data_IF_024270122975
#
_entry.id   IF_024270122975
#
_cell.length_a   1.000
_cell.length_b   1.000
_cell.length_c   1.000
_cell.angle_alpha   90.00
_cell.angle_beta   90.00
_cell.angle_gamma   90.00
#
_symmetry.space_group_name_H-M   'P 1'
#
loop_
_entity.id
_entity.type
_entity.pdbx_description
1 polymer ?
#
# COMPACT_ATOMS: atom_id res chain seq x y z
N UNK A 1 18.59 69.63 -1.61
CA UNK A 1 16.63 69.55 -1.52
C UNK A 1 16.68 69.37 -3.00
N UNK A 2 14.86 69.35 -2.85
CA UNK A 2 14.03 68.27 -3.86
C UNK A 2 14.05 68.77 -5.13
N UNK A 3 13.60 67.36 -6.37
CA UNK A 3 13.01 67.90 -7.57
C UNK A 3 14.07 67.07 -8.29
N UNK A 4 14.20 66.17 -9.43
CA UNK A 4 12.89 65.64 -10.25
C UNK A 4 12.92 66.39 -12.04
N UNK A 5 13.81 66.02 -12.45
CA UNK A 5 12.18 65.37 -14.16
C UNK A 5 12.96 65.39 -14.98
N UNK A 6 13.28 63.77 -15.77
CA UNK A 6 12.28 62.98 -16.61
C UNK A 6 12.67 63.03 -18.50
N UNK A 7 13.02 62.34 -18.75
CA UNK A 7 13.21 61.70 -20.60
C UNK A 7 12.64 62.13 -21.52
N UNK A 8 13.83 62.04 -22.50
CA UNK A 8 14.10 61.70 -24.26
C UNK A 8 15.58 61.52 -24.34
N UNK A 9 15.91 60.94 -25.61
CA UNK A 9 15.18 59.89 -26.53
C UNK A 9 16.36 58.92 -27.22
N UNK A 10 16.16 57.52 -27.15
CA UNK A 10 15.69 56.97 -28.80
C UNK A 10 16.80 57.10 -29.86
N UNK A 11 17.50 56.15 -29.95
CA UNK A 11 18.00 55.96 -31.33
C UNK A 11 17.87 54.12 -31.34
N UNK A 12 17.27 53.96 -32.24
CA UNK A 12 17.38 52.08 -33.25
C UNK A 12 18.24 51.83 -34.07
N UNK A 13 19.62 51.12 -34.48
CA UNK A 13 20.19 50.09 -35.21
C UNK A 13 21.01 49.50 -34.66
N UNK A 14 21.15 48.06 -34.59
CA UNK A 14 20.95 46.84 -35.58
C UNK A 14 22.32 46.94 -36.33
N UNK A 15 22.83 45.71 -35.73
CA UNK A 15 24.19 45.60 -36.17
C UNK A 15 24.48 43.82 -35.77
N UNK A 16 24.09 42.90 -36.86
CA UNK A 16 24.29 41.42 -36.44
C UNK A 16 26.07 41.07 -36.31
N UNK A 17 25.56 40.26 -35.33
CA UNK A 17 26.74 38.81 -35.43
C UNK A 17 26.19 38.07 -34.55
N UNK A 18 26.43 36.90 -35.49
CA UNK A 18 26.17 35.21 -35.23
C UNK A 18 26.56 34.79 -34.12
N UNK A 19 25.82 34.51 -32.96
CA UNK A 19 25.89 33.43 -31.71
C UNK A 19 25.42 32.60 -31.23
N UNK A 20 25.01 31.79 -31.76
CA UNK A 20 23.50 30.79 -31.48
C UNK A 20 24.09 29.64 -30.54
N UNK A 21 24.12 30.31 -29.04
CA UNK A 21 23.74 29.91 -27.93
C UNK A 21 22.49 28.69 -28.32
N UNK A 22 22.66 27.48 -28.53
CA UNK A 22 21.68 26.82 -28.80
C UNK A 22 21.68 26.39 -27.37
N UNK A 23 20.65 26.53 -26.57
CA UNK A 23 20.26 25.96 -25.08
C UNK A 23 19.69 25.03 -25.64
N UNK A 24 20.39 23.78 -25.21
CA UNK A 24 19.87 22.28 -25.32
C UNK A 24 19.11 22.72 -24.11
N UNK A 25 17.67 22.70 -23.77
CA UNK A 25 16.90 22.24 -22.63
C UNK A 25 17.24 21.30 -22.98
N UNK A 26 17.87 20.30 -21.38
CA UNK A 26 17.62 19.53 -21.05
C UNK A 26 16.35 19.50 -20.25
N UNK A 27 15.22 18.94 -21.37
CA UNK A 27 13.95 18.43 -21.08
C UNK A 27 14.12 17.22 -20.50
N UNK A 28 14.35 17.06 -18.79
CA UNK A 28 13.79 16.79 -18.58
C UNK A 28 12.23 16.60 -18.04
N UNK A 29 11.77 15.95 -19.48
CA UNK A 29 10.72 15.19 -19.01
C UNK A 29 10.62 14.70 -17.74
N UNK A 30 9.74 14.90 -16.78
CA UNK A 30 9.55 14.10 -15.52
C UNK A 30 9.20 12.56 -15.74
N UNK A 31 9.98 11.84 -16.49
CA UNK A 31 9.25 10.40 -16.55
C UNK A 31 9.01 9.69 -15.47
N UNK A 32 7.75 9.53 -15.39
CA UNK A 32 6.93 8.58 -14.26
C UNK A 32 7.97 7.23 -13.85
N UNK A 33 8.07 7.46 -12.82
CA UNK A 33 9.15 6.39 -12.04
C UNK A 33 8.63 5.08 -11.92
N UNK A 34 7.94 4.31 -13.21
CA UNK A 34 7.56 3.32 -13.55
C UNK A 34 8.02 2.56 -14.89
N UNK A 35 9.27 3.10 -15.12
CA UNK A 35 10.34 2.11 -15.91
C UNK A 35 10.51 0.50 -15.26
N UNK A 36 9.02 0.01 -14.56
CA UNK A 36 9.29 -1.72 -13.72
C UNK A 36 9.81 -2.77 -14.90
N UNK A 37 10.69 -3.21 -15.09
CA UNK A 37 11.26 -4.61 -15.68
C UNK A 37 11.37 -5.40 -14.88
N UNK A 38 11.93 -5.25 -13.50
CA UNK A 38 12.16 -6.86 -12.85
C UNK A 38 12.09 -6.25 -11.45
N UNK A 39 11.11 -7.47 -10.77
CA UNK A 39 10.61 -7.50 -9.21
C UNK A 39 10.74 -8.82 -8.91
N UNK A 40 11.98 -8.75 -8.60
CA UNK A 40 12.39 -10.07 -7.70
C UNK A 40 11.61 -10.42 -6.53
N UNK A 41 11.11 -9.34 -5.68
CA UNK A 41 10.23 -9.48 -4.64
C UNK A 41 8.64 -9.82 -4.93
N UNK A 42 8.56 -9.60 -5.87
CA UNK A 42 6.96 -10.33 -6.08
C UNK A 42 6.54 -11.36 -6.95
N UNK A 43 6.10 -12.87 -6.59
CA UNK A 43 6.12 -14.04 -7.15
C UNK A 43 5.52 -14.34 -8.52
N UNK A 44 5.98 -14.77 -9.24
CA UNK A 44 5.65 -14.44 -10.38
C UNK A 44 5.37 -13.71 -11.12
N UNK A 45 5.70 -12.41 -10.90
CA UNK A 45 5.63 -10.83 -11.74
C UNK A 45 6.41 -11.09 -13.17
N UNK A 46 5.55 -10.30 -13.70
CA UNK A 46 5.97 -9.85 -15.24
C UNK A 46 5.81 -8.16 -15.85
N UNK A 47 6.55 -7.80 -15.96
CA UNK A 47 6.55 -6.46 -16.29
C UNK A 47 5.79 -6.18 -17.64
N UNK A 48 4.67 -4.85 -17.94
CA UNK A 48 4.32 -4.56 -18.79
C UNK A 48 2.83 -5.74 -19.32
N UNK A 49 2.23 -5.56 -17.95
CA UNK A 49 0.97 -6.32 -18.46
C UNK A 49 0.22 -5.00 -18.46
N UNK A 50 -1.22 -5.36 -19.64
CA UNK A 50 -2.04 -4.02 -20.26
C UNK A 50 -2.89 -3.72 -19.18
N UNK A 51 -3.87 -2.34 -19.55
CA UNK A 51 -4.57 -1.82 -19.39
C UNK A 51 -5.83 -2.47 -19.96
N UNK A 52 -6.40 -3.41 -19.09
CA UNK A 52 -7.82 -3.65 -19.27
C UNK A 52 -8.76 -4.65 -18.31
N UNK A 53 -9.70 -4.44 -18.35
CA UNK A 53 -11.12 -4.67 -17.57
C UNK A 53 -11.05 -5.93 -17.24
N UNK A 54 -10.86 -6.73 -18.35
CA UNK A 54 -10.93 -8.48 -18.88
C UNK A 54 -9.18 -8.91 -18.47
N UNK A 55 -9.08 -9.85 -18.12
CA UNK A 55 -7.78 -10.61 -18.31
C UNK A 55 -8.06 -12.30 -18.58
N UNK A 56 -9.17 -12.21 -18.86
CA UNK A 56 -9.80 -13.93 -19.32
C UNK A 56 -9.17 -14.43 -20.11
N UNK A 57 -8.08 -15.22 -20.05
CA UNK A 57 -7.23 -15.84 -21.34
C UNK A 57 -7.79 -17.31 -21.65
N UNK A 58 -8.85 -17.75 -21.66
CA UNK A 58 -9.44 -18.96 -22.55
C UNK A 58 -10.95 -19.58 -21.93
N UNK A 59 -10.79 -20.51 -21.56
CA UNK A 59 -12.34 -21.30 -20.78
C UNK A 59 -12.06 -21.37 -19.55
N UNK A 60 -12.78 -21.00 -18.53
CA UNK A 60 -12.66 -21.41 -17.01
C UNK A 60 -14.01 -20.78 -16.01
N UNK A 61 -14.34 -20.82 -14.94
CA UNK A 61 -15.04 -20.38 -14.16
C UNK A 61 -14.81 -18.97 -13.86
N UNK A 62 -15.60 -18.80 -14.37
CA UNK A 62 -15.84 -16.98 -14.41
C UNK A 62 -15.71 -16.12 -12.86
N UNK A 63 -15.05 -15.02 -12.70
CA UNK A 63 -14.42 -14.22 -11.70
C UNK A 63 -14.53 -12.59 -11.75
N UNK A 64 -15.83 -11.94 -11.44
CA UNK A 64 -15.19 -10.72 -11.28
C UNK A 64 -14.70 -10.04 -9.79
N UNK A 65 -13.47 -9.38 -10.04
CA UNK A 65 -12.66 -9.09 -8.40
C UNK A 65 -13.07 -7.21 -8.40
N UNK A 66 -13.23 -6.92 -7.63
CA UNK A 66 -13.78 -5.84 -7.33
C UNK A 66 -13.10 -4.97 -5.74
N UNK A 67 -13.40 -3.83 -6.14
CA UNK A 67 -13.33 -3.31 -4.79
C UNK A 67 -13.13 -1.71 -4.27
N UNK A 68 -12.70 -1.07 -3.54
CA UNK A 68 -12.06 0.43 -3.21
C UNK A 68 -10.42 0.23 -2.42
N UNK A 69 -9.70 1.40 -3.29
CA UNK A 69 -8.98 1.16 -2.65
C UNK A 69 -8.67 2.82 -1.54
N UNK A 70 -8.43 2.86 -0.64
CA UNK A 70 -8.25 3.58 0.86
C UNK A 70 -7.07 4.48 0.68
N UNK A 71 -6.91 5.40 1.70
CA UNK A 71 -6.12 5.86 1.87
C UNK A 71 -5.17 5.62 3.67
N UNK A 72 -4.66 6.10 3.88
CA UNK A 72 -4.28 6.15 4.79
C UNK A 72 -4.63 5.69 6.82
N UNK A 73 -5.90 6.49 6.50
CA UNK A 73 -7.32 6.36 7.70
C UNK A 73 -8.44 5.58 7.46
N UNK A 74 -8.02 4.78 6.23
CA UNK A 74 -9.36 3.63 6.60
C UNK A 74 -10.51 3.51 5.37
N UNK A 75 -10.85 5.78 5.12
CA UNK A 75 -12.20 5.58 4.83
C UNK A 75 -11.89 6.59 3.93
N UNK A 76 -10.94 7.57 3.53
CA UNK A 76 -10.84 8.47 2.30
C UNK A 76 -10.62 7.32 0.93
N UNK A 77 -11.26 7.18 0.00
CA UNK A 77 -11.37 6.71 -1.41
C UNK A 77 -10.40 7.26 -2.09
N UNK A 78 -9.87 6.61 -2.86
CA UNK A 78 -8.19 7.12 -3.14
C UNK A 78 -8.67 6.63 -4.87
N UNK A 79 -8.57 8.05 -5.74
CA UNK A 79 -9.21 8.03 -7.32
C UNK A 79 -7.43 7.88 -7.76
N UNK A 80 -7.64 6.99 -9.56
CA UNK A 80 -6.16 7.31 -10.22
C UNK A 80 -5.18 6.07 -9.17
N UNK A 81 -5.59 5.55 -8.40
CA UNK A 81 -4.71 4.34 -7.99
C UNK A 81 -4.64 3.12 -9.04
N UNK A 82 -3.64 2.74 -9.29
CA UNK A 82 -2.95 1.49 -10.26
C UNK A 82 -3.66 0.12 -9.22
N UNK A 83 -4.33 -0.40 -9.75
CA UNK A 83 -4.58 -1.82 -9.56
C UNK A 83 -3.74 -2.89 -10.62
N UNK A 84 -3.07 -3.45 -10.49
CA UNK A 84 -2.00 -4.75 -11.04
C UNK A 84 -2.39 -6.09 -10.36
N UNK A 85 -3.04 -6.42 -11.48
CA UNK A 85 -3.70 -8.30 -11.03
C UNK A 85 -3.04 -9.35 -11.60
N UNK A 86 -2.03 -10.03 -11.03
CA UNK A 86 -1.64 -11.56 -12.10
C UNK A 86 -1.92 -12.58 -11.12
N UNK A 87 -2.35 -13.87 -11.93
CA UNK A 87 -2.21 -15.15 -11.50
C UNK A 87 -1.82 -16.12 -12.37
N UNK A 88 -2.31 -17.97 -11.97
CA UNK A 88 -2.24 -18.72 -12.65
C UNK A 88 -3.74 -18.91 -13.67
N UNK A 89 -3.32 -19.67 -15.10
CA UNK A 89 -4.93 -19.80 -15.39
C UNK A 89 -5.54 -20.97 -14.53
N UNK A 90 -7.17 -21.31 -14.90
CA UNK A 90 -7.74 -22.59 -13.84
C UNK A 90 -6.96 -24.11 -14.03
N UNK A 91 -5.95 -24.05 -14.71
CA UNK A 91 -4.85 -25.47 -14.62
C UNK A 91 -3.49 -25.10 -13.96
N UNK A 92 -3.35 -24.21 -13.17
CA UNK A 92 -2.08 -24.15 -12.38
C UNK A 92 -0.93 -23.33 -13.21
N UNK A 93 -1.43 -23.42 -14.75
CA UNK A 93 -0.20 -22.57 -15.08
C UNK A 93 0.07 -20.68 -15.70
N UNK A 94 1.09 -20.07 -15.00
CA UNK A 94 1.26 -19.09 -15.78
C UNK A 94 1.29 -18.55 -16.46
N UNK A 95 1.42 -17.48 -17.65
CA UNK A 95 1.23 -17.06 -18.76
C UNK A 95 2.42 -15.91 -18.39
N UNK A 96 3.99 -16.24 -19.58
CA UNK A 96 4.85 -15.13 -19.75
C UNK A 96 5.04 -14.89 -20.50
N UNK A 97 4.47 -14.86 -21.85
CA UNK A 97 4.62 -14.22 -23.19
C UNK A 97 3.59 -13.16 -23.46
N UNK A 98 3.97 -12.32 -24.34
CA UNK A 98 3.31 -11.41 -24.55
C UNK A 98 2.16 -10.82 -24.44
N UNK A 99 1.57 -12.00 -24.77
CA UNK A 99 -0.09 -11.98 -24.58
C UNK A 99 -0.54 -11.53 -23.07
N UNK A 100 -0.10 -11.68 -22.23
CA UNK A 100 -0.52 -11.53 -20.73
C UNK A 100 -1.45 -11.81 -20.11
N UNK A 101 -1.98 -12.95 -20.66
CA UNK A 101 -3.37 -13.76 -19.82
C UNK A 101 -3.47 -14.00 -18.92
N UNK A 102 -4.25 -13.69 -18.17
CA UNK A 102 -4.49 -13.80 -16.86
C UNK A 102 -3.53 -12.43 -15.95
N UNK A 103 -3.48 -11.48 -16.50
CA UNK A 103 -2.57 -10.34 -16.14
C UNK A 103 -3.35 -9.32 -17.06
N UNK A 104 -2.97 -8.40 -16.10
CA UNK A 104 -3.89 -6.57 -16.50
C UNK A 104 -4.07 -5.91 -15.23
N UNK A 105 -3.98 -4.78 -15.66
CA UNK A 105 -4.01 -3.38 -14.85
C UNK A 105 -5.53 -2.54 -15.01
N UNK A 106 -5.92 -1.92 -13.94
CA UNK A 106 -7.09 -0.64 -14.34
C UNK A 106 -6.44 -0.03 -12.94
N UNK A 107 -6.76 1.21 -13.36
CA UNK A 107 -6.80 2.57 -12.43
C UNK A 107 -8.72 2.76 -11.82
N UNK A 108 -8.40 3.29 -10.61
CA UNK A 108 -9.59 3.38 -9.39
C UNK A 108 -10.26 4.25 -10.13
N UNK A 109 -11.68 4.76 -10.74
CA UNK A 109 -12.39 5.45 -10.67
C UNK A 109 -12.20 6.91 -9.55
N UNK A 110 -13.24 7.75 -9.98
CA UNK A 110 -13.96 9.00 -9.06
C UNK A 110 -13.99 8.74 -7.70
N UNK A 111 -14.50 7.54 -7.28
CA UNK A 111 -14.84 7.05 -5.76
C UNK A 111 -13.95 5.76 -5.33
N UNK A 112 -12.89 5.81 -5.79
CA UNK A 112 -11.50 5.00 -5.39
C UNK A 112 -12.17 3.46 -5.44
N UNK A 113 -13.11 3.03 -6.63
CA UNK A 113 -13.23 2.03 -6.92
C UNK A 113 -12.42 1.61 -7.95
N UNK A 114 -12.31 -0.26 -8.04
CA UNK A 114 -11.98 -0.75 -9.29
C UNK A 114 -12.89 -1.94 -9.19
N UNK A 115 -12.43 -2.10 -10.63
CA UNK A 115 -13.37 -4.04 -11.27
C UNK A 115 -12.68 -4.27 -12.38
N UNK A 116 -12.02 -5.97 -12.38
CA UNK A 116 -11.77 -6.43 -13.23
C UNK A 116 -12.42 -7.89 -13.42
N UNK A 117 -12.44 -8.40 -14.74
CA UNK A 117 -13.22 -10.24 -15.00
C UNK A 117 -12.31 -10.90 -15.45
N UNK A 118 -12.01 -11.95 -14.27
CA UNK A 118 -11.19 -12.71 -14.54
C UNK A 118 -12.00 -14.12 -14.71
N UNK A 119 -10.69 -15.55 -14.24
CA UNK A 119 -11.52 -16.80 -13.82
C UNK A 119 -10.69 -16.89 -12.72
N UNK A 120 -11.43 -17.88 -11.32
CA UNK A 120 -10.36 -18.57 -10.77
C UNK A 120 -9.10 -19.29 -10.68
N UNK A 121 -8.23 -18.65 -10.36
CA UNK A 121 -6.64 -19.79 -10.66
C UNK A 121 -7.13 -20.98 -10.39
N UNK A 122 -6.44 -21.86 -10.77
CA UNK A 122 -5.56 -23.25 -10.33
C UNK A 122 -5.24 -23.70 -8.83
N UNK A 123 -4.62 -24.20 -8.50
CA UNK A 123 -3.83 -24.74 -8.20
C UNK A 123 -2.22 -24.95 -8.76
N UNK A 124 -1.19 -24.32 -8.22
CA UNK A 124 -0.01 -24.47 -9.19
C UNK A 124 1.08 -25.42 -8.28
N UNK A 125 1.99 -25.60 -9.05
CA UNK A 125 3.34 -27.01 -8.09
C UNK A 125 4.44 -25.22 -7.97
N UNK A 126 5.03 -25.17 -7.01
CA UNK A 126 6.43 -24.78 -6.57
C UNK A 126 6.97 -25.18 -5.56
N UNK A 127 8.45 -25.92 -6.39
CA UNK A 127 9.06 -26.72 -6.10
C UNK A 127 8.86 -27.61 -5.36
N UNK A 128 7.90 -28.82 -6.03
CA UNK A 128 7.45 -30.13 -5.88
C UNK A 128 6.18 -30.03 -4.76
N UNK A 129 6.01 -28.65 -3.90
CA UNK A 129 4.87 -28.17 -3.05
C UNK A 129 3.38 -28.04 -3.93
N UNK A 130 2.64 -28.57 -4.42
CA UNK A 130 1.04 -27.75 -4.56
C UNK A 130 0.46 -26.68 -3.33
N UNK A 131 0.83 -25.68 -4.37
CA UNK A 131 0.28 -24.26 -3.34
C UNK A 131 -1.39 -23.58 -3.84
N UNK A 132 -2.17 -23.13 -2.59
CA UNK A 132 -2.68 -22.92 -3.12
C UNK A 132 -3.31 -22.00 -4.21
N UNK A 133 -4.51 -21.95 -4.80
CA UNK A 133 -5.27 -21.00 -5.46
C UNK A 133 -5.28 -19.56 -5.21
N UNK A 134 -4.80 -18.50 -5.84
CA UNK A 134 -4.10 -17.42 -5.48
C UNK A 134 -4.33 -16.47 -6.59
N UNK A 135 -4.62 -15.04 -6.18
CA UNK A 135 -4.66 -14.22 -7.29
C UNK A 135 -3.60 -13.26 -6.22
N UNK A 136 -2.65 -12.98 -7.40
CA UNK A 136 -1.72 -11.72 -6.75
C UNK A 136 -2.35 -9.92 -7.16
N UNK A 137 -2.32 -9.58 -6.08
CA UNK A 137 -2.67 -7.46 -6.36
C UNK A 137 -1.43 -7.11 -6.07
N UNK A 138 -1.16 -5.77 -6.80
CA UNK A 138 -0.07 -4.83 -6.36
C UNK A 138 -1.02 -3.38 -6.84
N UNK A 139 -1.13 -2.80 -5.87
CA UNK A 139 -1.49 -1.34 -5.80
C UNK A 139 -0.49 -0.28 -5.51
N UNK A 140 -0.93 0.48 -6.35
CA UNK A 140 0.05 1.65 -6.72
C UNK A 140 -0.22 3.18 -6.62
N UNK A 141 -0.14 4.56 -5.99
CA UNK A 141 -0.58 5.57 -6.32
C UNK A 141 0.81 6.17 -5.75
N UNK A 142 0.80 7.46 -6.47
CA UNK A 142 1.42 8.40 -6.07
C UNK A 142 1.72 9.10 -4.88
N UNK A 143 2.32 9.37 -3.88
CA UNK A 143 2.43 9.89 -2.39
C UNK A 143 2.53 8.46 -1.65
N UNK A 144 1.89 7.49 -2.11
CA UNK A 144 2.12 6.62 -1.29
C UNK A 144 2.98 5.13 -1.51
N UNK A 145 3.38 4.33 -0.22
CA UNK A 145 3.63 3.40 -0.66
C UNK A 145 2.62 1.91 -1.06
N UNK A 146 3.21 1.38 -2.36
CA UNK A 146 2.62 0.31 -2.85
C UNK A 146 2.44 -0.70 -1.74
N UNK A 147 1.33 -1.66 -2.11
CA UNK A 147 0.43 -2.46 -1.09
C UNK A 147 0.52 -3.52 -1.83
N UNK A 148 1.89 -4.67 -1.65
CA UNK A 148 0.67 -6.29 -2.43
C UNK A 148 0.57 -6.70 -1.54
N UNK A 149 -0.14 -7.07 -1.93
CA UNK A 149 -0.96 -8.75 -1.39
C UNK A 149 -1.50 -10.32 -2.28
N UNK A 150 -1.92 -11.01 -1.40
CA UNK A 150 -2.45 -12.00 -2.18
C UNK A 150 -3.81 -12.52 -1.58
N UNK A 151 -4.69 -12.66 -2.99
CA UNK A 151 -6.22 -13.27 -1.92
C UNK A 151 -6.34 -14.38 -2.28
N UNK A 152 -6.80 -15.68 -1.40
CA UNK A 152 -6.24 -16.70 -1.33
C UNK A 152 -7.94 -17.52 -1.85
N UNK A 153 -8.04 -18.35 -2.34
CA UNK A 153 -9.18 -19.46 -2.51
C UNK A 153 -8.91 -20.89 -2.19
N UNK A 154 -10.33 -21.29 -1.31
CA UNK A 154 -10.05 -22.71 -0.66
C UNK A 154 -10.77 -23.47 -1.71
N UNK A 155 -10.80 -24.75 -1.01
CA UNK A 155 -11.74 -25.83 -2.38
C UNK A 155 -13.27 -25.34 -2.89
N UNK A 156 -13.38 -24.78 -1.82
CA UNK A 156 -15.23 -23.94 -2.23
C UNK A 156 -15.48 -23.05 -3.12
N UNK A 157 -13.89 -21.95 -3.23
CA UNK A 157 -13.94 -21.15 -3.96
C UNK A 157 -14.11 -19.78 -2.64
N UNK A 158 -14.60 -20.07 -1.29
CA UNK A 158 -14.26 -19.02 -0.29
C UNK A 158 -12.94 -17.77 -0.19
N UNK A 159 -12.69 -16.80 -0.26
CA UNK A 159 -11.53 -16.35 -0.82
C UNK A 159 -10.93 -15.92 0.66
N UNK A 160 -9.74 -16.06 0.82
CA UNK A 160 -9.40 -15.32 2.19
C UNK A 160 -8.28 -14.89 1.78
N UNK A 161 -7.46 -14.18 3.14
CA UNK A 161 -6.21 -13.48 3.05
C UNK A 161 -5.17 -13.86 4.25
N UNK A 162 -3.89 -13.77 4.17
CA UNK A 162 -2.82 -14.28 5.07
C UNK A 162 -2.58 -12.64 5.86
N UNK A 163 -1.78 -12.65 6.73
CA UNK A 163 -1.38 -11.27 7.22
C UNK A 163 -0.68 -10.55 6.81
N UNK A 164 0.16 -10.25 5.69
CA UNK A 164 0.42 -9.09 4.67
C UNK A 164 -0.32 -8.25 4.48
N UNK A 165 -2.31 -9.10 4.09
CA UNK A 165 -2.32 -7.52 3.26
C UNK A 165 -3.62 -7.17 4.50
N UNK A 166 -3.51 -8.10 6.01
CA UNK A 166 -4.11 -7.56 7.49
C UNK A 166 -3.35 -6.70 7.58
N UNK A 167 -2.03 -6.69 7.95
CA UNK A 167 -1.27 -5.46 7.90
C UNK A 167 -1.11 -4.40 7.04
N UNK A 168 -1.79 -4.09 6.13
CA UNK A 168 -1.84 -2.96 5.07
C UNK A 168 -3.24 -2.48 5.65
N UNK A 169 -4.18 -3.13 6.38
CA UNK A 169 -5.79 -2.34 6.93
C UNK A 169 -5.60 -1.45 7.45
N UNK A 170 -6.72 -0.64 7.91
CA UNK A 170 -6.86 0.33 8.62
C UNK A 170 -6.87 0.20 10.16
N UNK A 171 -6.57 1.21 10.46
CA UNK A 171 -6.30 0.82 12.28
C UNK A 171 -7.74 1.10 13.15
N UNK A 172 -7.62 -0.17 13.81
CA UNK A 172 -8.55 -0.31 14.81
C UNK A 172 -9.85 -0.67 13.93
N UNK A 173 -9.93 -1.05 13.38
CA UNK A 173 -10.95 -1.96 12.35
C UNK A 173 -10.54 -2.82 11.74
N UNK A 174 -11.37 -4.11 11.63
CA UNK A 174 -10.71 -5.53 11.03
C UNK A 174 -11.23 -4.81 9.34
N UNK A 175 -9.28 -4.82 8.51
CA UNK A 175 -9.77 -4.55 7.18
C UNK A 175 -11.04 -5.82 6.47
N UNK A 176 -12.22 -4.76 5.76
CA UNK A 176 -13.26 -5.91 5.33
C UNK A 176 -12.96 -6.96 4.67
N UNK A 177 -12.82 -8.33 5.24
CA UNK A 177 -12.53 -9.56 4.69
C UNK A 177 -13.29 -9.50 3.63
N UNK A 178 -11.98 -10.49 2.07
CA UNK A 178 -12.99 -10.85 1.17
C UNK A 178 -14.50 -11.56 0.86
N UNK A 179 -15.02 -11.05 0.06
CA UNK A 179 -16.22 -11.43 0.50
C UNK A 179 -16.81 -12.04 -1.00
N UNK A 180 -16.96 -13.43 -1.19
CA UNK A 180 -17.59 -13.90 -2.25
C UNK A 180 -19.41 -13.56 -2.17
N UNK A 181 -19.68 -12.89 -3.36
CA UNK A 181 -21.10 -12.40 -3.70
C UNK A 181 -21.76 -13.74 -4.84
N UNK A 182 -22.65 -13.93 -4.71
CA UNK A 182 -23.31 -14.73 -6.27
C UNK A 182 -23.81 -13.39 -7.24
N UNK A 183 -23.68 -13.56 -7.98
CA UNK A 183 -23.56 -12.64 -9.57
C UNK A 183 -24.70 -13.45 -10.32
N UNK A 184 -25.68 -12.64 -10.70
CA UNK A 184 -26.82 -13.67 -11.78
C UNK A 184 -25.73 -14.61 -13.22
N UNK A 185 -25.31 -15.07 -13.01
CA UNK A 185 -24.53 -16.40 -14.24
C UNK A 185 -23.12 -16.13 -13.44
N UNK A 186 -22.68 -15.96 -12.13
CA UNK A 186 -20.99 -15.47 -12.80
C UNK A 186 -20.54 -15.49 -10.39
N UNK A 187 -19.38 -15.80 -10.11
CA UNK A 187 -18.82 -15.17 -9.40
C UNK A 187 -18.03 -13.62 -8.84
N UNK A 188 -18.77 -12.87 -8.28
CA UNK A 188 -17.97 -11.93 -7.76
C UNK A 188 -17.31 -11.77 -6.59
N UNK A 189 -16.08 -11.25 -6.26
CA UNK A 189 -15.21 -11.19 -4.91
C UNK A 189 -14.89 -9.76 -4.66
N UNK A 190 -15.51 -9.21 -3.28
CA UNK A 190 -15.39 -7.51 -2.91
C UNK A 190 -13.65 -7.93 -2.23
N UNK A 191 -12.67 -7.05 -2.61
CA UNK A 191 -11.13 -7.14 -1.84
C UNK A 191 -11.34 -5.52 -2.20
N UNK A 192 -11.01 -5.02 -0.79
CA UNK A 192 -10.56 -3.96 -0.92
C UNK A 192 -9.36 -3.52 -0.19
N UNK A 193 -8.84 -2.30 -0.41
CA UNK A 193 -6.81 -2.03 -0.18
C UNK A 193 -6.33 -0.86 0.31
N UNK A 194 -5.82 -0.51 0.85
CA UNK A 194 -5.30 0.11 1.67
C UNK A 194 -3.51 0.74 1.98
N UNK A 195 -3.99 1.65 1.29
CA UNK A 195 -2.51 2.56 0.72
C UNK A 195 -1.92 3.47 2.01
N UNK A 196 -0.29 2.98 2.84
CA UNK A 196 -0.09 4.17 3.77
C UNK A 196 0.80 5.07 2.93
N UNK A 197 1.23 6.52 3.80
CA UNK A 197 1.76 7.48 3.15
C UNK A 197 3.04 6.56 3.11
N UNK A 198 4.26 7.40 1.49
CA UNK A 198 5.18 6.83 1.65
C UNK A 198 6.01 7.17 2.34
N UNK A 199 6.87 7.18 3.32
CA UNK A 199 7.93 7.45 4.58
C UNK A 199 9.03 8.16 3.37
N UNK A 200 9.31 8.13 2.07
CA UNK A 200 9.98 9.35 1.50
C UNK A 200 9.42 10.76 1.63
N UNK A 201 8.29 10.82 1.46
CA UNK A 201 7.73 12.16 2.20
C UNK A 201 7.76 12.87 3.62
N UNK A 202 8.21 12.11 4.19
CA UNK A 202 8.66 12.56 6.11
C UNK A 202 9.92 12.33 5.80
N UNK A 203 10.41 13.67 6.40
CA UNK A 203 12.16 13.74 6.74
C UNK A 203 12.73 12.66 7.49
N UNK A 204 13.71 11.60 6.62
CA UNK A 204 14.38 10.77 7.21
C UNK A 204 14.75 10.84 8.55
N UNK A 205 14.82 12.26 9.42
CA UNK A 205 15.52 12.44 10.87
C UNK A 205 14.30 12.45 11.50
N UNK A 206 13.39 12.82 11.02
CA UNK A 206 11.88 12.76 11.97
C UNK A 206 11.81 11.41 12.60
N UNK A 207 11.29 10.44 11.72
CA UNK A 207 10.92 8.64 11.38
C UNK A 207 12.06 8.15 12.02
N UNK A 208 13.59 8.42 12.13
CA UNK A 208 14.51 7.84 12.57
C UNK A 208 14.84 7.93 13.91
N UNK A 209 14.78 9.31 14.53
CA UNK A 209 14.05 9.98 15.71
C UNK A 209 13.12 9.13 16.60
N UNK A 210 11.82 9.06 16.32
CA UNK A 210 10.78 8.64 16.25
C UNK A 210 11.16 6.64 16.87
N UNK A 211 11.59 5.69 16.23
CA UNK A 211 11.84 4.63 16.05
C UNK A 211 12.79 4.37 16.97
N UNK A 212 13.99 5.52 17.02
CA UNK A 212 14.81 5.32 18.21
C UNK A 212 14.22 5.41 19.97
N UNK A 213 13.41 6.20 19.59
CA UNK A 213 12.66 6.93 20.76
C UNK A 213 11.42 6.17 21.46
N UNK A 214 11.25 5.61 20.43
CA UNK A 214 10.47 3.72 21.15
C UNK A 214 10.65 2.87 21.79
N UNK A 215 10.19 3.14 22.87
CA UNK A 215 11.11 2.31 24.15
C UNK A 215 9.34 1.72 24.53
N UNK A 216 9.25 0.27 24.47
CA UNK A 216 8.38 -0.47 25.05
C UNK A 216 8.86 -1.08 26.19
N UNK A 217 8.39 -0.74 27.37
CA UNK A 217 8.72 -1.29 28.71
C UNK A 217 7.76 -2.26 29.09
N UNK A 218 7.42 -3.10 29.54
CA UNK A 218 6.58 -3.78 30.45
C UNK A 218 6.69 -3.96 31.77
N UNK A 219 5.55 -3.14 32.44
CA UNK A 219 5.30 -2.74 33.81
C UNK A 219 5.05 -4.18 34.62
N UNK A 220 6.34 -4.46 35.05
CA UNK A 220 5.82 -5.67 35.72
C UNK A 220 4.72 -5.84 37.14
N UNK A 221 4.42 -4.69 37.48
CA UNK A 221 3.35 -4.62 38.55
C UNK A 221 2.34 -3.73 38.05
N UNK A 222 2.19 -3.97 36.65
CA UNK A 222 0.55 -3.05 36.39
C UNK A 222 -0.09 -3.95 35.28
N UNK A 223 0.85 -4.61 34.20
CA UNK A 223 -0.12 -5.34 33.58
C UNK A 223 0.00 -4.79 32.48
N UNK A 224 0.80 -3.64 31.89
CA UNK A 224 0.57 -2.45 31.09
C UNK A 224 1.70 -2.48 30.25
N UNK A 225 2.02 -2.31 28.94
CA UNK A 225 3.58 -2.03 28.58
C UNK A 225 3.55 -0.53 28.08
N UNK A 226 4.66 0.56 28.85
CA UNK A 226 5.11 2.05 28.14
C UNK A 226 4.99 2.23 26.85
N UNK A 227 4.54 2.74 26.24
CA UNK A 227 5.34 3.22 24.98
C UNK A 227 5.31 4.92 25.13
N UNK A 228 6.71 4.94 24.67
CA UNK A 228 7.74 6.53 24.55
C UNK A 228 7.62 6.83 23.13
N UNK A 229 6.22 8.19 23.13
CA UNK A 229 6.86 8.77 21.77
C UNK A 229 6.88 10.20 22.03
N UNK A 230 7.50 11.18 20.92
CA UNK A 230 7.12 13.23 20.79
C UNK A 230 6.00 13.19 20.64
N UNK A 231 4.72 13.37 21.70
CA UNK A 231 3.67 13.72 21.37
C UNK A 231 2.84 14.71 20.22
N UNK A 232 4.59 15.66 20.29
CA UNK A 232 3.95 16.94 18.83
C UNK A 232 4.37 16.43 17.57
N UNK A 233 5.16 15.33 17.18
CA UNK A 233 5.79 14.75 16.19
C UNK A 233 5.01 13.63 15.38
N UNK A 234 4.00 13.08 16.56
CA UNK A 234 3.58 11.69 16.25
C UNK A 234 2.11 12.02 15.51
N UNK A 235 1.15 12.99 16.08
CA UNK A 235 0.00 12.93 15.70
C UNK A 235 -1.21 11.54 16.93
N UNK A 236 -2.47 11.02 16.24
CA UNK A 236 -3.01 10.39 16.78
C UNK A 236 -2.17 9.05 17.08
N UNK A 237 -2.39 8.23 17.50
CA UNK A 237 -1.49 6.85 17.35
C UNK A 237 -2.17 5.79 17.62
N UNK A 238 -2.34 4.40 16.88
CA UNK A 238 -2.93 3.44 17.44
C UNK A 238 -2.10 2.38 17.62
N UNK A 239 -2.02 1.33 18.65
CA UNK A 239 -0.80 0.18 18.54
C UNK A 239 -2.10 -1.31 18.71
N UNK A 240 -1.13 -2.25 17.90
CA UNK A 240 -1.78 -3.48 17.30
C UNK A 240 -0.98 -4.15 17.81
N UNK A 241 -1.04 -5.20 18.77
CA UNK A 241 -0.05 -6.55 19.06
C UNK A 241 -0.76 -7.70 18.55
N UNK A 242 0.31 -8.16 17.03
CA UNK A 242 0.00 -9.53 16.95
C UNK A 242 0.72 -10.26 17.45
N UNK A 243 -0.16 -11.50 17.54
CA UNK A 243 0.73 -12.88 18.28
C UNK A 243 1.37 -13.49 16.85
N UNK A 244 2.46 -14.66 17.47
CA UNK A 244 3.63 -15.37 16.18
C UNK A 244 2.57 -16.05 15.11
N UNK A 245 1.22 -16.08 14.93
CA UNK A 245 0.55 -16.13 13.98
C UNK A 245 0.03 -15.30 13.16
N UNK A 246 0.63 -13.59 13.68
CA UNK A 246 0.26 -12.26 12.94
C UNK A 246 -1.08 -12.32 12.88
N UNK A 247 -1.88 -12.52 13.67
CA UNK A 247 -3.74 -12.51 13.87
C UNK A 247 -3.15 -11.36 15.50
N UNK A 248 -4.49 -10.45 14.99
CA UNK A 248 -4.18 -9.31 16.26
C UNK A 248 -5.04 -10.09 17.04
N UNK A 249 -4.20 -9.77 18.83
CA UNK A 249 -4.97 -9.69 19.58
C UNK A 249 -5.33 -8.85 20.65
N UNK A 250 -4.36 -7.64 20.65
CA UNK A 250 -5.00 -6.43 21.06
C UNK A 250 -4.76 -4.53 19.92
N UNK A 251 -5.92 -3.79 20.47
CA UNK A 251 -5.87 -2.93 19.83
C UNK A 251 -5.90 -1.94 20.78
N UNK A 252 -5.23 -0.59 20.41
CA UNK A 252 -5.29 0.45 22.09
C UNK A 252 -5.13 1.49 20.56
N UNK A 253 -5.75 2.86 21.05
CA UNK A 253 -5.87 4.41 20.52
C UNK A 253 -5.60 5.59 21.51
N UNK A 254 -4.40 6.01 21.08
CA UNK A 254 -4.17 7.32 21.68
C UNK A 254 -4.12 8.23 21.16
N UNK A 255 -5.19 9.45 21.48
CA UNK A 255 -5.78 11.00 20.59
C UNK A 255 -4.12 11.71 20.87
N UNK A 256 -4.20 12.69 19.72
CA UNK A 256 -2.94 13.73 19.12
C UNK A 256 -2.59 14.01 20.78
N UNK A 257 -1.34 14.36 20.62
CA UNK A 257 -1.00 15.36 22.07
C UNK A 257 -0.66 14.95 23.12
N UNK A 258 -1.30 13.75 23.38
CA UNK A 258 -1.13 13.42 24.85
C UNK A 258 0.72 13.64 25.10
N UNK A 259 1.02 13.88 26.38
CA UNK A 259 1.92 14.45 27.07
C UNK A 259 2.73 13.25 27.72
N UNK A 260 3.72 12.46 27.63
CA UNK A 260 4.41 11.30 28.40
C UNK A 260 4.28 10.16 28.22
N UNK A 261 4.98 9.08 28.58
CA UNK A 261 4.47 7.58 28.17
C UNK A 261 3.24 7.14 28.21
N UNK A 262 2.73 6.60 27.05
CA UNK A 262 1.25 5.96 26.73
C UNK A 262 1.35 4.76 27.39
N UNK A 263 0.62 4.31 28.10
CA UNK A 263 0.04 2.61 28.77
C UNK A 263 -0.70 1.90 27.69
N UNK A 264 -0.02 0.96 27.26
CA UNK A 264 -0.83 -0.34 26.74
C UNK A 264 -1.19 -1.31 27.57
N UNK A 265 -2.80 -1.77 27.39
CA UNK A 265 -3.00 -2.15 28.59
C UNK A 265 -3.07 -3.90 28.34
N UNK A 266 -2.30 -4.44 28.36
CA UNK A 266 -1.66 -5.80 28.19
C UNK A 266 -2.31 -7.15 29.04
N UNK A 267 -2.64 -6.88 30.48
CA UNK A 267 -3.06 -8.08 31.08
C UNK A 267 -3.89 -9.11 31.24
N UNK A 268 -4.54 -9.09 29.99
CA UNK A 268 -5.59 -10.27 29.33
C UNK A 268 -4.89 -11.11 28.56
N UNK A 269 -3.39 -10.43 28.03
CA UNK A 269 -2.40 -11.30 26.94
C UNK A 269 -1.58 -12.30 27.70
N UNK A 270 -1.32 -13.44 27.39
CA UNK A 270 -0.61 -14.48 27.80
C UNK A 270 0.85 -13.76 27.79
N UNK A 271 1.59 -14.62 28.92
CA UNK A 271 3.63 -14.22 28.62
C UNK A 271 3.73 -14.56 27.29
N UNK A 272 4.51 -14.03 26.63
CA UNK A 272 4.67 -13.97 25.03
C UNK A 272 5.69 -13.18 23.96
N UNK A 273 5.75 -13.44 23.31
CA UNK A 273 6.36 -12.49 22.40
C UNK A 273 5.13 -11.90 21.00
N UNK A 274 5.44 -10.63 20.60
CA UNK A 274 4.03 -10.03 20.42
C UNK A 274 4.62 -9.17 19.08
N UNK A 275 4.31 -9.49 17.95
CA UNK A 275 4.58 -8.09 16.82
C UNK A 275 3.71 -6.73 17.39
N UNK A 276 4.19 -5.29 17.91
CA UNK A 276 3.93 -4.28 18.20
C UNK A 276 3.92 -3.66 17.48
N UNK A 277 3.02 -3.42 16.36
CA UNK A 277 2.79 -2.59 15.13
C UNK A 277 2.28 -1.34 16.02
N UNK A 278 3.11 -0.34 15.48
CA UNK A 278 2.70 1.10 16.01
C UNK A 278 2.55 2.25 14.88
N UNK A 279 1.20 2.74 14.73
CA UNK A 279 0.70 3.54 13.55
C UNK A 279 0.43 5.27 13.95
N UNK A 280 1.36 5.88 13.60
CA UNK A 280 1.27 7.25 13.41
C UNK A 280 0.83 8.10 12.73
N UNK A 281 -0.44 9.24 12.83
CA UNK A 281 -1.36 9.45 12.03
C UNK A 281 0.09 10.65 10.91
N UNK A 282 1.05 11.11 11.56
CA UNK A 282 2.18 12.11 10.50
C UNK A 282 3.20 11.41 10.36
N UNK A 283 4.02 9.83 10.92
CA UNK A 283 5.02 9.37 10.70
C UNK A 283 4.93 8.15 10.31
N UNK A 284 3.53 7.39 9.93
CA UNK A 284 3.12 6.31 9.60
C UNK A 284 3.35 5.06 10.06
N UNK A 285 3.72 3.78 9.76
CA UNK A 285 3.90 2.68 10.32
C UNK A 285 5.43 2.45 10.85
N UNK A 286 5.32 1.42 12.42
CA UNK A 286 6.49 1.03 12.71
C UNK A 286 6.32 -0.34 13.30
N UNK A 287 7.46 -0.84 13.35
CA UNK A 287 6.96 -2.32 13.74
C UNK A 287 8.38 -2.29 15.19
N UNK A 288 7.55 -2.69 16.47
CA UNK A 288 8.68 -3.52 17.34
C UNK A 288 8.35 -4.86 18.41
N UNK A 289 9.54 -5.75 18.88
CA UNK A 289 8.83 -7.01 19.64
C UNK A 289 8.72 -5.87 21.16
N UNK A 290 7.39 -6.91 21.22
CA UNK A 290 6.84 -6.51 22.82
C UNK A 290 6.70 -7.91 23.15
N UNK A 291 7.96 -7.93 24.44
CA UNK A 291 8.17 -9.20 25.08
C UNK A 291 7.18 -9.48 26.73
N UNK A 292 5.99 -9.57 26.41
CA UNK A 292 5.57 -10.01 28.13
C UNK A 292 5.67 -11.16 28.39
N UNK A 293 6.22 -10.86 29.96
CA UNK A 293 6.40 -11.94 31.07
C UNK A 293 5.96 -11.89 32.02
#
# INVERSE_FOLDING_TARGET
MMSTTTRRNFLKSTGLLSGGLAAFGLGLSPQPLFAAGHRPDLPYYHPGAPFTGDLRGGPGPSLTLRGTVYGPDGSTPLPGATVEVWHCNPRGRFDFSNRFAYRGKTRTDAHGTYTLRTHFPGQHTEGGLRKMSRIFVLVQQPGHRESFSELYFDRNRNPYIHSRHWQSGPLGEMPALPRLLAANGGHAVVYHHYLHRSSALASPTDREIAVRQVRLCPARTAGEALLAVDPQRTGSIHVRLLDRTGKQVHHQFFAGGQAGPLPITVGHLRTGNYACVIHTRKLGGFTKMLLLS
#
